data_IF_636338956631
#
_entry.id   IF_636338956631
#
_cell.length_a   1.000
_cell.length_b   1.000
_cell.length_c   1.000
_cell.angle_alpha   90.00
_cell.angle_beta   90.00
_cell.angle_gamma   90.00
#
_symmetry.space_group_name_H-M   'P 1'
#
loop_
_entity.id
_entity.type
_entity.pdbx_description
1 polymer ?
2 non-polymer ?
3 non-polymer ?
4 non-polymer ?
5 water ?
#
# COMPACT_ATOMS: atom_id res chain seq x y z
N UNK A 24 -2.63 2.61 -29.10
CA UNK A 24 -2.32 3.96 -29.53
C UNK A 24 -1.31 4.64 -28.63
N UNK A 25 -0.51 3.83 -27.93
CA UNK A 25 0.54 4.35 -27.09
C UNK A 25 1.77 4.69 -27.95
N UNK A 26 2.47 5.75 -27.54
CA UNK A 26 3.74 6.05 -28.18
C UNK A 26 4.78 5.01 -27.76
N UNK A 27 5.95 5.05 -28.41
CA UNK A 27 7.01 4.13 -28.05
C UNK A 27 7.56 4.45 -26.66
N UNK A 28 7.64 5.74 -26.32
CA UNK A 28 8.07 6.13 -24.98
C UNK A 28 7.09 5.64 -23.93
N UNK A 29 5.79 5.68 -24.23
CA UNK A 29 4.79 5.25 -23.26
C UNK A 29 4.80 3.74 -23.09
N UNK A 30 4.94 2.99 -24.19
CA UNK A 30 5.05 1.54 -24.09
C UNK A 30 6.30 1.13 -23.30
N UNK A 31 7.40 1.84 -23.52
CA UNK A 31 8.62 1.55 -22.77
C UNK A 31 8.46 1.89 -21.29
N UNK A 32 7.69 2.94 -21.01
CA UNK A 32 7.46 3.34 -19.62
C UNK A 32 6.68 2.27 -18.86
N UNK A 33 5.65 1.72 -19.49
CA UNK A 33 4.87 0.65 -18.87
C UNK A 33 5.73 -0.61 -18.74
N UNK A 34 6.58 -0.87 -19.72
CA UNK A 34 7.43 -2.06 -19.67
C UNK A 34 8.35 -2.03 -18.45
N UNK A 35 8.98 -0.88 -18.17
CA UNK A 35 9.90 -0.82 -17.05
C UNK A 35 9.16 -0.92 -15.72
N UNK A 36 7.97 -0.31 -15.61
CA UNK A 36 7.22 -0.41 -14.37
C UNK A 36 6.75 -1.84 -14.13
N UNK A 37 6.24 -2.51 -15.17
CA UNK A 37 5.82 -3.90 -15.03
C UNK A 37 7.02 -4.78 -14.70
N UNK A 38 8.17 -4.48 -15.30
CA UNK A 38 9.40 -5.19 -15.00
C UNK A 38 9.78 -5.04 -13.54
N UNK A 39 9.71 -3.81 -13.01
CA UNK A 39 10.04 -3.58 -11.61
C UNK A 39 9.04 -4.29 -10.68
N UNK A 40 7.76 -4.28 -11.05
CA UNK A 40 6.75 -4.95 -10.23
C UNK A 40 6.99 -6.46 -10.19
N UNK A 41 7.25 -7.06 -11.35
CA UNK A 41 7.50 -8.49 -11.41
C UNK A 41 8.70 -8.90 -10.57
N UNK A 42 9.74 -8.06 -10.54
CA UNK A 42 10.95 -8.41 -9.81
C UNK A 42 10.84 -8.21 -8.30
N UNK A 43 9.96 -7.34 -7.83
CA UNK A 43 9.99 -6.93 -6.43
C UNK A 43 8.70 -7.19 -5.66
N UNK A 44 7.67 -7.76 -6.28
CA UNK A 44 6.41 -8.00 -5.60
C UNK A 44 6.21 -9.52 -5.53
N UNK A 45 6.50 -10.08 -4.36
CA UNK A 45 6.38 -11.51 -4.07
C UNK A 45 4.92 -11.81 -3.78
N UNK A 46 4.15 -12.08 -4.84
CA UNK A 46 2.71 -12.20 -4.73
C UNK A 46 2.28 -13.42 -3.91
N UNK A 47 3.16 -14.39 -3.73
CA UNK A 47 2.86 -15.54 -2.88
C UNK A 47 3.38 -15.37 -1.46
N UNK A 48 4.09 -14.27 -1.18
CA UNK A 48 4.63 -13.97 0.16
C UNK A 48 5.51 -15.11 0.66
N UNK A 49 6.18 -15.81 -0.25
CA UNK A 49 6.97 -16.98 0.11
C UNK A 49 8.17 -16.62 0.97
N UNK A 50 8.67 -15.39 0.90
CA UNK A 50 9.83 -14.98 1.66
C UNK A 50 9.48 -14.15 2.89
N UNK A 51 8.18 -14.05 3.22
CA UNK A 51 7.76 -13.45 4.48
C UNK A 51 7.80 -14.54 5.54
N UNK A 52 8.84 -14.51 6.38
CA UNK A 52 9.08 -15.56 7.35
C UNK A 52 9.53 -14.95 8.67
N UNK A 53 9.58 -15.80 9.69
CA UNK A 53 10.10 -15.46 11.02
C UNK A 53 9.35 -14.28 11.66
N UNK A 54 8.09 -14.08 11.28
CA UNK A 54 7.32 -12.96 11.81
C UNK A 54 6.72 -13.31 13.16
N UNK A 55 6.51 -12.28 13.97
CA UNK A 55 5.90 -12.47 15.28
C UNK A 55 4.39 -12.69 15.15
N UNK A 56 3.83 -13.36 16.15
CA UNK A 56 2.41 -13.68 16.19
C UNK A 56 1.84 -13.35 17.55
N UNK A 57 0.54 -13.07 17.64
CA UNK A 57 -0.06 -12.78 18.94
C UNK A 57 0.12 -13.95 19.91
N UNK A 58 0.46 -13.61 21.14
CA UNK A 58 0.75 -14.61 22.16
C UNK A 58 -0.42 -15.52 22.49
N UNK A 78 -4.39 10.22 29.56
CA UNK A 78 -5.51 9.31 29.74
C UNK A 78 -6.51 9.47 28.61
N UNK A 79 -6.77 10.72 28.21
CA UNK A 79 -7.48 10.97 26.97
C UNK A 79 -6.65 10.58 25.76
N UNK A 80 -5.35 10.35 25.93
CA UNK A 80 -4.53 9.78 24.87
C UNK A 80 -4.81 8.29 24.72
N UNK A 81 -4.72 7.53 25.82
CA UNK A 81 -5.11 6.13 25.78
C UNK A 81 -6.57 5.97 25.34
N UNK A 82 -7.41 6.94 25.67
CA UNK A 82 -8.77 6.97 25.12
C UNK A 82 -8.75 7.10 23.61
N UNK A 83 -8.05 8.11 23.09
CA UNK A 83 -7.94 8.29 21.65
C UNK A 83 -7.20 7.13 21.01
N UNK A 84 -6.17 6.60 21.69
CA UNK A 84 -5.44 5.46 21.17
C UNK A 84 -6.31 4.21 21.19
N UNK A 85 -7.24 4.13 22.14
CA UNK A 85 -8.23 3.05 22.09
C UNK A 85 -9.16 3.21 20.90
N UNK A 86 -9.60 4.45 20.63
CA UNK A 86 -10.37 4.70 19.41
C UNK A 86 -9.52 4.42 18.18
N UNK A 87 -8.23 4.75 18.23
CA UNK A 87 -7.35 4.51 17.09
C UNK A 87 -7.18 3.01 16.82
N UNK A 88 -7.10 2.20 17.89
CA UNK A 88 -6.80 0.78 17.74
C UNK A 88 -7.83 0.07 16.87
N UNK A 89 -9.08 0.10 17.28
CA UNK A 89 -10.14 -0.57 16.54
C UNK A 89 -10.34 0.06 15.16
N UNK A 92 -10.11 -5.08 13.05
CA UNK A 92 -10.90 -6.28 13.36
C UNK A 92 -10.69 -7.29 12.23
N UNK A 93 -9.75 -8.21 12.42
CA UNK A 93 -9.44 -9.19 11.39
C UNK A 93 -8.95 -10.47 12.06
N UNK A 94 -9.39 -11.61 11.53
CA UNK A 94 -8.87 -12.91 11.93
C UNK A 94 -7.68 -13.27 11.03
N UNK A 95 -6.78 -14.07 11.58
CA UNK A 95 -5.57 -14.48 10.88
C UNK A 95 -5.59 -15.98 10.69
N UNK A 96 -5.24 -16.43 9.48
CA UNK A 96 -5.13 -17.85 9.17
C UNK A 96 -3.75 -18.14 8.58
N UNK A 97 -3.12 -19.20 9.08
CA UNK A 97 -1.83 -19.69 8.58
C UNK A 97 -2.01 -21.13 8.13
N UNK A 98 -1.76 -21.38 6.85
CA UNK A 98 -1.90 -22.70 6.28
C UNK A 98 -0.52 -23.34 6.15
N UNK A 99 -0.30 -24.43 6.89
CA UNK A 99 0.99 -25.09 6.84
C UNK A 99 1.19 -25.85 5.53
N UNK A 100 2.46 -26.08 5.19
CA UNK A 100 2.77 -26.84 3.98
C UNK A 100 2.23 -28.25 4.05
N UNK A 101 2.11 -28.81 5.26
CA UNK A 101 1.55 -30.14 5.42
C UNK A 101 0.04 -30.17 5.23
N UNK A 102 -0.63 -29.02 5.33
CA UNK A 102 -2.07 -28.95 5.29
C UNK A 102 -2.72 -28.54 6.59
N UNK A 103 -1.95 -28.36 7.65
CA UNK A 103 -2.49 -27.88 8.91
C UNK A 103 -2.89 -26.42 8.78
N UNK A 104 -3.80 -25.99 9.65
CA UNK A 104 -4.33 -24.63 9.65
C UNK A 104 -4.35 -24.10 11.07
N UNK A 105 -3.79 -22.90 11.27
CA UNK A 105 -3.92 -22.14 12.50
C UNK A 105 -4.81 -20.94 12.24
N UNK A 106 -5.76 -20.67 13.14
CA UNK A 106 -6.59 -19.49 13.08
C UNK A 106 -6.52 -18.72 14.39
N UNK A 107 -6.51 -17.39 14.29
CA UNK A 107 -6.52 -16.50 15.43
C UNK A 107 -7.73 -15.57 15.33
N UNK A 108 -8.52 -15.53 16.40
CA UNK A 108 -9.61 -14.56 16.53
C UNK A 108 -9.30 -13.60 17.67
N UNK A 109 -9.44 -12.30 17.46
CA UNK A 109 -8.88 -11.31 18.40
C UNK A 109 -9.79 -11.08 19.59
N UNK A 110 -9.31 -10.36 20.62
CA UNK A 110 -10.14 -10.10 21.80
C UNK A 110 -10.84 -8.75 21.78
N UNK A 111 -11.68 -8.50 22.78
CA UNK A 111 -12.45 -7.26 22.86
C UNK A 111 -11.71 -6.18 23.65
N UNK A 112 -12.45 -5.34 24.37
CA UNK A 112 -11.93 -4.11 24.97
C UNK A 112 -11.36 -3.19 23.90
N UNK A 117 -3.85 -5.12 25.99
CA UNK A 117 -4.88 -6.04 25.53
C UNK A 117 -5.13 -5.88 24.04
N UNK A 118 -5.32 -4.64 23.60
CA UNK A 118 -5.48 -4.35 22.17
C UNK A 118 -4.16 -4.30 21.43
N UNK A 119 -3.04 -4.47 22.14
CA UNK A 119 -1.71 -4.34 21.56
C UNK A 119 -1.12 -5.66 21.10
N UNK A 120 -1.83 -6.78 21.27
CA UNK A 120 -1.30 -8.09 20.92
C UNK A 120 -1.07 -8.25 19.43
N UNK A 121 -1.57 -7.34 18.60
CA UNK A 121 -1.52 -7.49 17.15
C UNK A 121 -0.41 -6.67 16.50
N UNK A 122 0.17 -5.70 17.22
CA UNK A 122 1.11 -4.73 16.66
C UNK A 122 2.44 -5.35 16.23
N UNK A 123 3.05 -6.26 17.00
CA UNK A 123 4.30 -6.87 16.52
C UNK A 123 4.15 -7.58 15.18
N UNK A 124 3.07 -8.35 14.99
CA UNK A 124 2.86 -8.98 13.69
C UNK A 124 2.63 -7.95 12.60
N UNK A 125 1.78 -6.95 12.88
CA UNK A 125 1.52 -5.92 11.89
C UNK A 125 2.79 -5.17 11.50
N UNK A 126 3.66 -4.91 12.47
CA UNK A 126 4.93 -4.25 12.16
C UNK A 126 5.80 -5.12 11.26
N UNK A 127 5.79 -6.43 11.48
CA UNK A 127 6.60 -7.33 10.66
C UNK A 127 6.07 -7.40 9.24
N UNK A 128 4.75 -7.47 9.07
CA UNK A 128 4.15 -7.46 7.75
C UNK A 128 4.42 -6.13 7.03
N UNK A 129 4.21 -5.01 7.74
CA UNK A 129 4.48 -3.71 7.14
C UNK A 129 5.94 -3.59 6.73
N UNK A 130 6.85 -4.07 7.57
CA UNK A 130 8.27 -4.01 7.23
C UNK A 130 8.59 -4.84 6.00
N UNK A 131 8.01 -6.03 5.91
CA UNK A 131 8.23 -6.87 4.73
C UNK A 131 7.72 -6.18 3.46
N UNK A 132 6.54 -5.57 3.54
CA UNK A 132 5.99 -4.89 2.37
C UNK A 132 6.77 -3.63 2.04
N UNK A 133 7.24 -2.91 3.06
CA UNK A 133 8.05 -1.71 2.81
C UNK A 133 9.33 -2.07 2.06
N UNK A 134 9.94 -3.21 2.39
CA UNK A 134 11.17 -3.60 1.70
C UNK A 134 10.90 -3.86 0.22
N UNK A 135 9.76 -4.49 -0.10
CA UNK A 135 9.42 -4.69 -1.50
C UNK A 135 9.16 -3.39 -2.22
N UNK A 136 8.49 -2.44 -1.55
CA UNK A 136 8.22 -1.14 -2.17
C UNK A 136 9.51 -0.40 -2.44
N UNK A 137 10.47 -0.45 -1.51
CA UNK A 137 11.74 0.22 -1.71
C UNK A 137 12.50 -0.40 -2.86
N UNK A 138 12.50 -1.74 -2.96
CA UNK A 138 13.17 -2.40 -4.07
C UNK A 138 12.49 -2.04 -5.39
N UNK A 139 11.16 -1.92 -5.38
CA UNK A 139 10.43 -1.51 -6.57
C UNK A 139 10.92 -0.15 -7.08
N UNK A 140 11.08 0.81 -6.18
CA UNK A 140 11.50 2.15 -6.59
C UNK A 140 12.92 2.16 -7.12
N UNK A 141 13.83 1.39 -6.50
CA UNK A 141 15.23 1.44 -6.90
C UNK A 141 15.42 0.91 -8.31
N UNK A 142 14.58 -0.01 -8.77
CA UNK A 142 14.74 -0.53 -10.12
C UNK A 142 14.30 0.49 -11.15
N UNK A 143 13.38 1.39 -10.82
CA UNK A 143 12.84 2.32 -11.79
C UNK A 143 13.91 3.35 -12.14
N UNK A 144 14.20 3.48 -13.43
CA UNK A 144 15.27 4.37 -13.88
C UNK A 144 14.98 5.81 -13.49
N UNK A 145 13.74 6.26 -13.71
CA UNK A 145 13.38 7.63 -13.35
C UNK A 145 13.61 7.91 -11.87
N UNK A 146 13.45 6.88 -11.03
CA UNK A 146 13.60 7.07 -9.59
C UNK A 146 15.08 7.15 -9.20
N UNK A 147 15.90 6.24 -9.71
CA UNK A 147 17.31 6.23 -9.30
C UNK A 147 18.13 7.34 -9.96
N UNK A 148 17.57 8.05 -10.92
CA UNK A 148 18.22 9.25 -11.45
C UNK A 148 17.94 10.48 -10.62
N UNK A 149 16.98 10.42 -9.70
CA UNK A 149 16.75 11.53 -8.78
C UNK A 149 17.86 11.57 -7.72
N UNK A 150 18.13 12.74 -7.15
CA UNK A 150 19.09 12.79 -6.03
C UNK A 150 18.61 11.95 -4.87
N UNK A 151 19.58 11.41 -4.12
CA UNK A 151 19.29 10.45 -3.06
C UNK A 151 18.38 11.07 -1.99
N UNK A 152 18.48 12.37 -1.77
CA UNK A 152 17.63 13.01 -0.76
C UNK A 152 16.18 13.07 -1.21
N UNK A 153 15.93 13.22 -2.51
CA UNK A 153 14.56 13.19 -3.01
C UNK A 153 14.01 11.78 -3.09
N UNK A 154 14.87 10.79 -3.37
CA UNK A 154 14.45 9.40 -3.29
C UNK A 154 13.92 9.07 -1.90
N UNK A 155 14.65 9.48 -0.87
CA UNK A 155 14.23 9.23 0.51
C UNK A 155 12.95 9.98 0.81
N UNK A 156 12.83 11.22 0.35
CA UNK A 156 11.64 12.01 0.61
C UNK A 156 10.41 11.40 -0.07
N UNK A 157 10.57 10.90 -1.29
CA UNK A 157 9.44 10.31 -2.00
C UNK A 157 9.03 8.98 -1.35
N UNK A 158 10.01 8.18 -0.94
CA UNK A 158 9.69 6.89 -0.32
C UNK A 158 9.03 7.09 1.05
N UNK A 159 9.48 8.07 1.82
CA UNK A 159 8.82 8.38 3.08
C UNK A 159 7.37 8.76 2.88
N UNK A 160 7.07 9.48 1.80
CA UNK A 160 5.72 9.97 1.59
C UNK A 160 4.78 8.97 0.97
N UNK A 161 5.30 7.99 0.24
CA UNK A 161 4.47 7.11 -0.57
C UNK A 161 4.53 5.64 -0.18
N UNK A 162 5.41 5.24 0.74
CA UNK A 162 5.57 3.83 1.06
C UNK A 162 4.26 3.18 1.50
N UNK A 163 3.52 3.86 2.37
CA UNK A 163 2.24 3.31 2.82
C UNK A 163 1.26 3.15 1.66
N UNK A 164 1.18 4.17 0.80
CA UNK A 164 0.21 4.14 -0.29
C UNK A 164 0.49 3.00 -1.26
N UNK A 165 1.76 2.81 -1.63
CA UNK A 165 2.11 1.72 -2.53
C UNK A 165 1.85 0.36 -1.88
N UNK A 166 2.03 0.26 -0.57
CA UNK A 166 1.73 -0.99 0.12
C UNK A 166 0.26 -1.33 0.02
N UNK A 167 -0.61 -0.34 0.23
CA UNK A 167 -2.05 -0.59 0.14
C UNK A 167 -2.47 -0.92 -1.28
N UNK A 168 -1.84 -0.29 -2.28
CA UNK A 168 -2.15 -0.62 -3.66
C UNK A 168 -1.77 -2.06 -3.98
N UNK A 169 -0.62 -2.52 -3.48
CA UNK A 169 -0.26 -3.91 -3.67
C UNK A 169 -1.20 -4.84 -2.92
N UNK A 170 -1.63 -4.45 -1.72
CA UNK A 170 -2.55 -5.27 -0.95
C UNK A 170 -3.91 -5.39 -1.62
N UNK A 171 -4.32 -4.39 -2.40
CA UNK A 171 -5.61 -4.48 -3.07
C UNK A 171 -5.63 -5.58 -4.12
N UNK A 172 -4.48 -5.86 -4.73
CA UNK A 172 -4.41 -6.89 -5.76
C UNK A 172 -4.56 -8.29 -5.18
N UNK A 173 -4.36 -8.47 -3.88
CA UNK A 173 -4.62 -9.74 -3.21
C UNK A 173 -5.88 -9.68 -2.36
N UNK A 174 -6.66 -8.61 -2.47
CA UNK A 174 -7.92 -8.49 -1.76
C UNK A 174 -9.02 -9.26 -2.48
N UNK A 175 -9.83 -9.99 -1.70
CA UNK A 175 -10.96 -10.74 -2.23
C UNK A 175 -12.22 -10.08 -1.70
N UNK A 176 -12.92 -9.34 -2.58
CA UNK A 176 -14.10 -8.61 -2.16
C UNK A 176 -15.30 -9.51 -1.91
N UNK A 177 -15.33 -10.70 -2.50
CA UNK A 177 -16.44 -11.61 -2.27
C UNK A 177 -16.38 -12.22 -0.87
N UNK A 178 -15.17 -12.48 -0.36
CA UNK A 178 -14.99 -13.08 0.95
C UNK A 178 -14.44 -12.11 1.99
N UNK A 179 -14.09 -10.90 1.58
CA UNK A 179 -13.58 -9.91 2.53
C UNK A 179 -12.25 -10.28 3.14
N UNK A 180 -11.37 -10.91 2.37
CA UNK A 180 -10.08 -11.40 2.87
C UNK A 180 -8.95 -10.93 1.97
N UNK A 181 -7.80 -10.67 2.59
CA UNK A 181 -6.55 -10.43 1.87
C UNK A 181 -5.76 -11.74 1.88
N UNK A 182 -5.63 -12.34 0.69
CA UNK A 182 -4.95 -13.63 0.54
C UNK A 182 -3.47 -13.36 0.29
N UNK A 183 -2.65 -13.57 1.32
CA UNK A 183 -1.22 -13.34 1.24
C UNK A 183 -0.49 -14.68 1.32
N UNK A 184 -0.68 -15.49 0.28
CA UNK A 184 -0.10 -16.82 0.24
C UNK A 184 -0.70 -17.74 1.29
N UNK A 185 0.14 -18.27 2.18
CA UNK A 185 -0.35 -19.10 3.26
C UNK A 185 -0.97 -18.30 4.40
N UNK A 186 -0.79 -16.99 4.41
CA UNK A 186 -1.45 -16.09 5.36
C UNK A 186 -2.75 -15.56 4.77
N UNK A 187 -3.73 -15.36 5.64
CA UNK A 187 -4.99 -14.75 5.26
C UNK A 187 -5.46 -13.83 6.38
N UNK A 188 -5.90 -12.64 6.00
CA UNK A 188 -6.50 -11.68 6.92
C UNK A 188 -7.96 -11.51 6.54
N UNK A 189 -8.85 -12.05 7.36
CA UNK A 189 -10.29 -12.06 7.10
C UNK A 189 -11.00 -11.04 7.98
N UNK A 190 -11.95 -10.31 7.40
CA UNK A 190 -12.77 -9.39 8.18
C UNK A 190 -13.85 -10.15 8.92
N UNK A 191 -13.96 -9.89 10.22
CA UNK A 191 -14.89 -10.63 11.06
C UNK A 191 -16.29 -10.04 10.96
N UNK A 192 -17.30 -10.90 11.11
CA UNK A 192 -18.69 -10.48 11.03
C UNK A 192 -19.14 -9.86 12.35
N UNK A 197 -22.41 -6.28 7.21
CA UNK A 197 -22.28 -5.02 7.92
C UNK A 197 -21.94 -3.85 6.99
N UNK A 198 -22.95 -3.04 6.67
CA UNK A 198 -22.69 -1.77 5.98
C UNK A 198 -21.98 -0.77 6.90
N UNK A 199 -21.94 -1.03 8.21
CA UNK A 199 -21.18 -0.18 9.11
C UNK A 199 -19.69 -0.45 9.00
N UNK A 200 -19.31 -1.64 8.54
CA UNK A 200 -17.90 -1.96 8.37
C UNK A 200 -17.29 -1.15 7.24
N UNK A 201 -18.03 -0.97 6.14
CA UNK A 201 -17.53 -0.17 5.02
C UNK A 201 -17.44 1.31 5.35
N UNK A 202 -17.90 1.73 6.53
CA UNK A 202 -17.68 3.11 6.96
C UNK A 202 -16.20 3.37 7.22
N UNK A 203 -15.45 2.33 7.55
CA UNK A 203 -14.02 2.46 7.77
C UNK A 203 -13.34 2.86 6.46
N UNK A 204 -12.60 3.97 6.41
CA UNK A 204 -12.13 4.49 5.12
C UNK A 204 -11.19 3.56 4.38
N UNK A 205 -10.33 2.82 5.09
CA UNK A 205 -9.41 1.93 4.41
C UNK A 205 -10.15 0.74 3.81
N UNK A 206 -11.12 0.19 4.55
CA UNK A 206 -11.96 -0.88 4.00
C UNK A 206 -12.77 -0.39 2.81
N UNK A 207 -13.33 0.82 2.91
CA UNK A 207 -14.07 1.40 1.79
C UNK A 207 -13.18 1.58 0.58
N UNK A 208 -11.93 2.01 0.80
CA UNK A 208 -10.98 2.15 -0.30
C UNK A 208 -10.80 0.83 -1.05
N UNK A 209 -10.55 -0.25 -0.31
CA UNK A 209 -10.24 -1.52 -0.95
C UNK A 209 -11.43 -2.07 -1.72
N UNK A 210 -12.64 -1.90 -1.19
CA UNK A 210 -13.83 -2.35 -1.91
C UNK A 210 -14.05 -1.52 -3.17
N UNK A 211 -13.88 -0.20 -3.08
CA UNK A 211 -14.12 0.66 -4.23
C UNK A 211 -13.07 0.45 -5.32
N UNK A 212 -11.80 0.31 -4.92
CA UNK A 212 -10.75 0.11 -5.91
C UNK A 212 -10.87 -1.24 -6.60
N UNK A 213 -11.26 -2.27 -5.85
CA UNK A 213 -11.45 -3.60 -6.44
C UNK A 213 -12.59 -3.59 -7.45
N UNK A 214 -13.62 -2.79 -7.21
CA UNK A 214 -14.76 -2.72 -8.12
C UNK A 214 -14.38 -2.17 -9.49
N UNK A 215 -13.26 -1.46 -9.59
CA UNK A 215 -12.86 -0.87 -10.86
C UNK A 215 -12.25 -1.87 -11.82
N UNK A 216 -11.95 -3.09 -11.38
CA UNK A 216 -11.51 -4.18 -12.25
C UNK A 216 -10.23 -3.81 -13.02
N UNK A 217 -9.25 -3.30 -12.29
CA UNK A 217 -8.06 -2.75 -12.93
C UNK A 217 -7.13 -3.85 -13.42
N UNK A 218 -6.39 -3.53 -14.49
CA UNK A 218 -5.35 -4.40 -15.01
C UNK A 218 -4.08 -4.25 -14.18
N UNK A 219 -3.17 -5.21 -14.35
CA UNK A 219 -1.86 -5.12 -13.71
C UNK A 219 -1.14 -3.84 -14.11
N UNK A 220 -1.28 -3.45 -15.38
CA UNK A 220 -0.60 -2.25 -15.88
C UNK A 220 -1.16 -0.99 -15.22
N UNK A 221 -2.46 -0.97 -14.94
CA UNK A 221 -3.05 0.21 -14.32
C UNK A 221 -2.67 0.32 -12.85
N UNK A 222 -2.46 -0.82 -12.18
CA UNK A 222 -2.01 -0.79 -10.79
C UNK A 222 -0.60 -0.22 -10.67
N UNK A 223 0.31 -0.66 -11.54
CA UNK A 223 1.69 -0.21 -11.42
C UNK A 223 1.82 1.25 -11.82
N UNK A 224 0.92 1.75 -12.67
CA UNK A 224 0.93 3.17 -13.01
C UNK A 224 0.41 4.01 -11.86
N UNK A 225 -0.60 3.50 -11.14
CA UNK A 225 -1.01 4.13 -9.89
C UNK A 225 0.15 4.20 -8.91
N UNK A 226 0.92 3.11 -8.80
CA UNK A 226 2.06 3.10 -7.90
C UNK A 226 3.07 4.18 -8.28
N UNK A 227 3.31 4.34 -9.58
CA UNK A 227 4.27 5.35 -10.04
C UNK A 227 3.76 6.76 -9.79
N UNK A 228 2.48 7.00 -10.03
CA UNK A 228 1.91 8.33 -9.80
C UNK A 228 1.98 8.69 -8.32
N UNK A 229 1.69 7.71 -7.45
CA UNK A 229 1.80 7.95 -6.01
C UNK A 229 3.25 8.18 -5.60
N UNK A 230 4.17 7.38 -6.16
CA UNK A 230 5.58 7.49 -5.78
C UNK A 230 6.15 8.85 -6.16
N UNK A 231 5.83 9.34 -7.36
CA UNK A 231 6.42 10.58 -7.87
C UNK A 231 5.49 11.76 -7.60
N UNK A 232 5.13 11.93 -6.32
CA UNK A 232 4.31 13.06 -5.91
C UNK A 232 5.22 14.24 -5.61
N UNK A 233 5.19 15.32 -6.38
CA UNK A 233 6.16 16.41 -6.19
C UNK A 233 5.97 17.19 -4.90
N UNK A 234 4.88 16.98 -4.18
CA UNK A 234 4.55 17.79 -3.01
C UNK A 234 4.69 17.01 -1.70
N UNK A 235 5.50 15.96 -1.67
CA UNK A 235 5.86 15.34 -0.41
C UNK A 235 6.79 16.27 0.36
N UNK A 236 6.77 16.21 1.70
CA UNK A 236 7.69 17.06 2.48
C UNK A 236 9.14 16.78 2.13
N UNK A 237 9.91 17.85 1.93
CA UNK A 237 11.33 17.74 1.74
C UNK A 237 11.80 17.45 0.33
N UNK A 238 10.90 17.43 -0.65
CA UNK A 238 11.29 17.20 -2.03
C UNK A 238 11.92 18.46 -2.59
N UNK A 239 13.09 18.31 -3.21
CA UNK A 239 13.83 19.43 -3.79
C UNK A 239 13.59 19.57 -5.29
N UNK A 240 13.76 18.50 -6.05
CA UNK A 240 13.50 18.51 -7.49
C UNK A 240 12.01 18.42 -7.76
N UNK A 241 11.26 19.37 -7.19
CA UNK A 241 9.81 19.38 -7.33
C UNK A 241 9.39 19.53 -8.78
N UNK A 242 10.16 20.29 -9.58
CA UNK A 242 9.82 20.47 -10.98
C UNK A 242 10.05 19.19 -11.78
N UNK A 243 11.16 18.49 -11.50
CA UNK A 243 11.45 17.25 -12.22
C UNK A 243 10.44 16.17 -11.85
N UNK A 244 10.14 16.04 -10.55
CA UNK A 244 9.19 15.04 -10.10
C UNK A 244 7.80 15.32 -10.66
N UNK A 245 7.42 16.60 -10.74
CA UNK A 245 6.11 16.95 -11.26
C UNK A 245 5.98 16.56 -12.74
N UNK A 246 7.02 16.81 -13.53
CA UNK A 246 6.97 16.44 -14.94
C UNK A 246 6.97 14.93 -15.11
N UNK A 247 7.66 14.21 -14.23
CA UNK A 247 7.61 12.75 -14.27
C UNK A 247 6.22 12.25 -13.92
N UNK A 248 5.62 12.80 -12.86
CA UNK A 248 4.27 12.40 -12.48
C UNK A 248 3.28 12.67 -13.61
N UNK A 249 3.39 13.83 -14.25
CA UNK A 249 2.46 14.17 -15.32
C UNK A 249 2.53 13.18 -16.47
N UNK A 250 3.73 12.69 -16.77
CA UNK A 250 3.89 11.73 -17.86
C UNK A 250 3.36 10.35 -17.48
N UNK A 251 3.51 9.95 -16.21
CA UNK A 251 2.90 8.70 -15.77
C UNK A 251 1.39 8.77 -15.86
N UNK A 252 0.80 9.92 -15.50
CA UNK A 252 -0.64 10.07 -15.58
C UNK A 252 -1.12 10.12 -17.02
N UNK A 253 -0.36 10.77 -17.90
CA UNK A 253 -0.73 10.80 -19.32
C UNK A 253 -0.67 9.40 -19.91
N UNK A 254 0.35 8.61 -19.52
CA UNK A 254 0.44 7.24 -20.00
C UNK A 254 -0.76 6.42 -19.53
N UNK A 255 -1.19 6.62 -18.28
CA UNK A 255 -2.36 5.91 -17.77
C UNK A 255 -3.62 6.32 -18.53
N UNK A 256 -3.81 7.62 -18.72
CA UNK A 256 -4.94 8.11 -19.50
C UNK A 256 -4.96 7.50 -20.89
N UNK A 257 -3.80 7.47 -21.55
CA UNK A 257 -3.73 6.90 -22.90
C UNK A 257 -3.98 5.40 -22.89
N UNK A 258 -3.43 4.69 -21.90
CA UNK A 258 -3.64 3.25 -21.82
C UNK A 258 -5.13 2.91 -21.70
N UNK A 259 -5.84 3.65 -20.84
CA UNK A 259 -7.27 3.39 -20.64
C UNK A 259 -8.04 3.65 -21.93
N UNK A 260 -7.73 4.75 -22.61
CA UNK A 260 -8.46 5.11 -23.82
C UNK A 260 -8.19 4.15 -24.97
N UNK A 261 -7.02 3.50 -24.96
CA UNK A 261 -6.66 2.58 -26.02
C UNK A 261 -7.11 1.15 -25.76
N UNK A 262 -7.47 0.82 -24.52
CA UNK A 262 -7.72 -0.57 -24.15
C UNK A 262 -9.04 -0.82 -23.43
N UNK A 263 -9.85 0.21 -23.21
CA UNK A 263 -11.11 0.06 -22.48
C UNK A 263 -12.18 0.94 -23.11
N UNK A 264 -12.86 0.44 -24.14
CA UNK A 264 -13.92 1.25 -24.78
C UNK A 264 -15.29 1.08 -24.14
N UNK A 265 -15.46 0.15 -23.20
CA UNK A 265 -16.78 -0.19 -22.71
C UNK A 265 -17.38 0.95 -21.89
N UNK A 266 -18.70 1.11 -21.94
CA UNK A 266 -19.35 2.18 -21.16
C UNK A 266 -19.08 2.11 -19.68
N UNK A 267 -18.82 0.91 -19.13
CA UNK A 267 -18.50 0.78 -17.72
C UNK A 267 -17.21 1.50 -17.34
N UNK A 268 -16.33 1.73 -18.32
CA UNK A 268 -15.04 2.35 -18.08
C UNK A 268 -14.99 3.81 -18.50
N UNK A 269 -16.14 4.41 -18.81
CA UNK A 269 -16.18 5.86 -18.97
C UNK A 269 -15.76 6.53 -17.68
N UNK A 270 -14.94 7.57 -17.81
CA UNK A 270 -14.41 8.35 -16.69
C UNK A 270 -13.50 7.52 -15.77
N UNK A 271 -12.99 6.39 -16.25
CA UNK A 271 -12.18 5.53 -15.39
C UNK A 271 -10.90 6.22 -14.93
N UNK A 272 -10.24 6.95 -15.83
CA UNK A 272 -9.03 7.67 -15.45
C UNK A 272 -9.29 8.63 -14.30
N UNK A 273 -10.38 9.38 -14.38
CA UNK A 273 -10.70 10.34 -13.33
C UNK A 273 -11.11 9.64 -12.04
N UNK A 274 -11.77 8.48 -12.14
CA UNK A 274 -12.05 7.70 -10.94
C UNK A 274 -10.78 7.23 -10.26
N UNK A 275 -9.80 6.79 -11.05
CA UNK A 275 -8.53 6.33 -10.48
C UNK A 275 -7.80 7.48 -9.81
N UNK A 276 -7.75 8.64 -10.48
CA UNK A 276 -7.10 9.81 -9.89
C UNK A 276 -7.78 10.22 -8.58
N UNK A 277 -9.10 10.08 -8.52
CA UNK A 277 -9.82 10.39 -7.29
C UNK A 277 -9.47 9.40 -6.18
N UNK A 278 -9.29 8.13 -6.53
CA UNK A 278 -8.88 7.14 -5.54
C UNK A 278 -7.51 7.46 -4.96
N UNK A 279 -6.59 7.95 -5.80
CA UNK A 279 -5.26 8.29 -5.32
C UNK A 279 -5.30 9.46 -4.36
N UNK A 280 -6.18 10.43 -4.60
CA UNK A 280 -6.35 11.53 -3.65
C UNK A 280 -6.91 11.03 -2.33
N UNK A 281 -7.87 10.11 -2.38
CA UNK A 281 -8.41 9.53 -1.16
C UNK A 281 -7.36 8.70 -0.43
N UNK A 282 -6.55 7.95 -1.17
CA UNK A 282 -5.50 7.14 -0.55
C UNK A 282 -4.48 8.01 0.16
N UNK A 283 -4.18 9.19 -0.40
CA UNK A 283 -3.24 10.10 0.24
C UNK A 283 -3.84 10.68 1.53
N UNK A 284 -5.14 10.96 1.51
CA UNK A 284 -5.81 11.42 2.72
C UNK A 284 -5.86 10.31 3.77
N UNK A 285 -6.09 9.08 3.35
CA UNK A 285 -6.03 7.94 4.27
C UNK A 285 -4.62 7.81 4.84
N UNK A 286 -3.60 7.99 3.98
CA UNK A 286 -2.22 7.93 4.43
C UNK A 286 -1.95 8.92 5.56
N UNK A 287 -2.41 10.16 5.41
CA UNK A 287 -2.17 11.19 6.41
C UNK A 287 -2.83 10.84 7.73
N UNK A 288 -4.09 10.41 7.70
CA UNK A 288 -4.79 10.06 8.91
C UNK A 288 -4.16 8.85 9.60
N UNK A 289 -3.74 7.86 8.81
CA UNK A 289 -3.17 6.64 9.40
C UNK A 289 -1.79 6.89 9.99
N UNK A 290 -1.00 7.78 9.38
CA UNK A 290 0.31 8.10 9.94
C UNK A 290 0.17 8.74 11.31
N UNK A 291 -0.78 9.66 11.47
CA UNK A 291 -1.01 10.28 12.78
C UNK A 291 -1.54 9.26 13.78
N UNK A 292 -2.34 8.30 13.32
CA UNK A 292 -2.80 7.22 14.19
C UNK A 292 -1.62 6.41 14.73
N UNK A 293 -0.72 6.00 13.83
CA UNK A 293 0.39 5.15 14.24
C UNK A 293 1.36 5.89 15.16
N UNK A 294 1.54 7.19 14.93
CA UNK A 294 2.44 7.96 15.79
C UNK A 294 1.88 8.14 17.19
N UNK A 295 0.55 8.23 17.32
CA UNK A 295 -0.05 8.28 18.65
C UNK A 295 0.11 6.96 19.38
N UNK A 296 -0.07 5.84 18.67
CA UNK A 296 0.12 4.53 19.28
C UNK A 296 1.58 4.32 19.66
N UNK A 297 2.49 4.63 18.73
CA UNK A 297 3.92 4.52 18.99
C UNK A 297 4.33 5.30 20.24
N UNK A 298 3.68 6.45 20.46
CA UNK A 298 3.99 7.26 21.63
C UNK A 298 3.58 6.57 22.93
N UNK A 299 2.56 5.71 22.88
CA UNK A 299 2.01 5.09 24.07
C UNK A 299 2.56 3.68 24.23
N UNK A 300 2.79 2.99 23.11
CA UNK A 300 3.21 1.59 23.13
C UNK A 300 4.13 1.36 21.93
N UNK A 301 5.44 1.39 22.13
CA UNK A 301 6.37 1.27 21.00
C UNK A 301 6.21 -0.05 20.26
N UNK A 302 6.33 0.01 18.93
CA UNK A 302 6.15 -1.17 18.11
C UNK A 302 6.85 -1.04 16.76
N UNK A 303 7.21 0.19 16.38
CA UNK A 303 7.78 0.42 15.06
C UNK A 303 9.16 -0.22 14.94
N UNK A 304 9.35 -1.02 13.90
CA UNK A 304 10.63 -1.62 13.60
C UNK A 304 11.61 -0.52 13.20
N UNK A 305 12.92 -0.81 13.19
CA UNK A 305 13.89 0.19 12.72
C UNK A 305 13.57 0.77 11.34
N UNK A 306 13.10 -0.07 10.41
CA UNK A 306 12.79 0.44 9.07
C UNK A 306 11.58 1.37 9.09
N UNK A 307 10.55 1.03 9.86
CA UNK A 307 9.40 1.93 9.97
C UNK A 307 9.79 3.23 10.66
N UNK A 308 10.67 3.16 11.67
CA UNK A 308 11.17 4.37 12.31
C UNK A 308 11.84 5.28 11.29
N UNK A 309 12.68 4.70 10.43
CA UNK A 309 13.35 5.46 9.39
C UNK A 309 12.34 6.14 8.47
N UNK A 310 11.30 5.40 8.06
CA UNK A 310 10.29 5.95 7.17
C UNK A 310 9.44 7.01 7.87
N UNK A 311 9.28 6.91 9.19
CA UNK A 311 8.54 7.88 9.96
C UNK A 311 9.41 9.05 10.43
N UNK A 312 10.72 8.98 10.20
CA UNK A 312 11.60 10.04 10.66
C UNK A 312 11.89 10.02 12.14
N UNK A 313 11.63 8.90 12.82
CA UNK A 313 11.96 8.76 14.23
C UNK A 313 13.46 8.57 14.38
N UNK A 314 14.08 9.39 15.22
CA UNK A 314 15.53 9.44 15.32
C UNK A 314 16.11 8.45 16.32
N UNK A 315 15.35 8.04 17.33
CA UNK A 315 15.84 7.15 18.35
C UNK A 315 16.37 7.82 19.60
N UNK A 316 16.23 9.14 19.72
CA UNK A 316 16.70 9.87 20.89
C UNK A 316 15.60 10.79 21.42
#
# INVERSE_FOLDING_TARGET
MKKGHHHHHHGSERTGTQPLGVQGLTEEQRMMIRELMDAQMKTFDTTFSHFKNFRLPGVLSSGCELPESLQAPSREEAAKWSQVRKDLCSLKVSLQLRGEDGSVWNYKPPADSGGKEIFSLLPHMADMSTYMFKGIISFAKVISYFRDLPIEDQISLLKGAAFELCQLRFNTVFNAETGTWECGRLSYCLEDTAGGFQQLLLEPMLKFHYMLKKLQLHEEEYVLMQAISLFSPDRPGVLQHRVVDQLQEQFAITLKSYIECNRPQPAHRFLFLKIMAMLTELRSINAQHTQRLLRIQDIHPFATPLMQELFGITGS
#
